data_IF_447056080230
#
_entry.id   IF_447056080230
#
_cell.length_a   1.000
_cell.length_b   1.000
_cell.length_c   1.000
_cell.angle_alpha   90.00
_cell.angle_beta   90.00
_cell.angle_gamma   90.00
#
_symmetry.space_group_name_H-M   'P 1'
#
loop_
_entity.id
_entity.type
_entity.pdbx_description
1 polymer ?
#
# COMPACT_ATOMS: atom_id res chain seq x y z
N UNK A 1 -21.77 7.13 18.62
CA UNK A 1 -20.89 7.67 17.14
C UNK A 1 -19.60 8.09 17.74
N UNK A 2 -18.45 7.69 17.41
CA UNK A 2 -17.45 8.88 17.82
C UNK A 2 -17.18 9.50 16.63
N UNK A 3 -17.58 10.66 16.65
CA UNK A 3 -16.82 12.29 15.48
C UNK A 3 -15.82 11.77 15.59
N UNK A 4 -15.03 11.02 14.62
CA UNK A 4 -13.03 11.40 13.97
C UNK A 4 -13.28 12.98 13.93
N UNK A 5 -12.12 13.20 14.70
CA UNK A 5 -11.62 14.85 14.36
C UNK A 5 -10.95 14.72 12.89
N UNK A 6 -11.90 15.39 11.88
CA UNK A 6 -11.26 15.47 10.62
C UNK A 6 -9.41 16.22 10.71
N UNK A 7 -9.67 16.76 11.85
CA UNK A 7 -8.09 17.36 11.89
C UNK A 7 -7.22 16.32 11.50
N UNK A 8 -7.57 14.96 11.85
CA UNK A 8 -6.63 13.68 12.11
C UNK A 8 -6.79 12.95 10.97
N UNK A 9 -7.31 12.99 10.08
CA UNK A 9 -7.51 12.68 8.69
C UNK A 9 -6.44 13.70 7.44
N UNK A 10 -5.45 12.50 7.03
CA UNK A 10 -4.49 13.13 6.12
C UNK A 10 -4.93 12.70 4.41
N UNK A 11 -5.66 12.62 4.07
CA UNK A 11 -5.47 12.32 2.44
C UNK A 11 -4.80 12.75 1.85
N UNK A 12 -4.75 11.37 1.04
CA UNK A 12 -3.50 11.94 -0.13
C UNK A 12 -4.59 12.87 -1.25
N UNK A 13 -3.62 13.82 -2.06
CA UNK A 13 -4.09 15.01 -2.80
C UNK A 13 -4.59 14.71 -4.34
N UNK A 14 -4.82 13.53 -4.53
CA UNK A 14 -5.01 12.45 -5.57
C UNK A 14 -6.15 13.45 -6.95
N UNK A 15 -6.54 14.83 -6.71
CA UNK A 15 -7.41 15.60 -7.35
C UNK A 15 -6.23 16.48 -7.82
N UNK A 16 -4.90 16.81 -7.38
CA UNK A 16 -4.33 17.60 -7.63
C UNK A 16 -3.83 17.70 -9.08
N UNK A 17 -3.92 18.89 -10.43
CA UNK A 17 -3.60 19.21 -11.29
C UNK A 17 -1.82 18.35 -11.66
N UNK A 18 -1.44 18.88 -11.04
CA UNK A 18 0.49 18.07 -10.88
C UNK A 18 0.33 17.34 -9.29
N UNK A 19 0.35 15.80 -9.78
CA UNK A 19 0.22 14.84 -9.31
C UNK A 19 1.61 14.54 -8.68
N UNK A 20 2.84 14.87 -9.02
CA UNK A 20 4.26 14.97 -8.88
C UNK A 20 4.31 16.04 -7.63
N UNK A 21 4.22 16.77 -7.63
CA UNK A 21 4.23 18.07 -6.82
C UNK A 21 3.32 17.93 -5.16
N UNK A 22 1.86 17.33 -5.41
CA UNK A 22 1.26 16.75 -4.76
C UNK A 22 1.50 15.72 -3.55
N UNK A 23 2.33 14.66 -4.79
CA UNK A 23 3.02 13.25 -4.01
C UNK A 23 4.59 13.89 -3.11
N UNK A 24 5.07 14.76 -3.72
CA UNK A 24 6.17 15.29 -2.64
C UNK A 24 5.71 16.24 -1.37
N UNK A 25 4.44 16.98 -1.67
CA UNK A 25 3.71 18.11 -0.24
C UNK A 25 3.16 16.47 0.21
N UNK A 26 2.36 15.77 -0.28
CA UNK A 26 1.97 14.70 0.89
C UNK A 26 3.36 13.28 2.01
N UNK A 27 4.69 13.54 1.08
CA UNK A 27 5.71 13.14 1.27
C UNK A 27 6.22 13.67 2.99
N UNK A 28 6.31 15.02 2.49
CA UNK A 28 6.23 16.33 3.81
C UNK A 28 5.38 16.14 4.90
N UNK A 29 4.29 15.96 5.00
CA UNK A 29 2.80 15.52 5.80
C UNK A 29 3.34 14.49 6.60
N UNK A 30 3.60 13.67 5.76
CA UNK A 30 4.21 12.23 6.53
C UNK A 30 5.26 12.33 7.65
N UNK A 31 6.17 13.24 7.44
CA UNK A 31 7.53 13.87 7.88
C UNK A 31 7.01 13.95 9.19
N UNK A 32 6.17 15.40 9.08
CA UNK A 32 5.48 15.94 9.93
C UNK A 32 4.64 15.50 10.94
N UNK A 33 3.94 14.69 10.57
CA UNK A 33 3.06 13.72 11.38
C UNK A 33 3.41 12.59 12.24
N UNK A 34 4.63 11.89 11.75
CA UNK A 34 5.49 10.74 11.87
C UNK A 34 6.99 10.38 12.30
N UNK A 35 7.47 11.90 12.10
CA UNK A 35 8.94 12.28 12.23
C UNK A 35 9.87 11.89 10.54
N UNK A 36 11.61 11.65 11.01
CA UNK A 36 12.41 11.61 9.91
C UNK A 36 13.28 10.71 10.06
N UNK A 37 13.39 9.27 9.23
CA UNK A 37 12.28 9.26 8.31
C UNK A 37 11.15 8.96 8.94
N UNK A 38 9.63 8.78 7.76
CA UNK A 38 8.21 8.85 8.15
C UNK A 38 8.03 7.10 8.71
N UNK A 39 7.62 6.70 9.91
CA UNK A 39 7.32 5.62 10.43
C UNK A 39 5.87 5.22 11.01
N UNK A 40 5.05 4.70 10.07
CA UNK A 40 3.56 4.11 10.49
C UNK A 40 3.36 3.39 11.44
N UNK A 41 2.67 3.52 12.43
CA UNK A 41 2.70 2.46 13.11
C UNK A 41 2.12 1.39 12.71
N UNK A 42 0.91 1.27 11.77
CA UNK A 42 -0.04 0.58 11.40
C UNK A 42 -0.12 1.01 9.67
N UNK A 43 0.31 -0.10 8.83
CA UNK A 43 -0.13 0.04 7.27
C UNK A 43 -1.55 -0.97 6.99
N UNK A 44 -2.26 -0.81 6.84
CA UNK A 44 -3.60 -1.06 6.46
C UNK A 44 -3.16 -1.83 5.01
N UNK A 45 -3.13 -2.97 4.65
CA UNK A 45 -2.98 -3.12 3.18
C UNK A 45 -4.99 -3.97 2.63
N UNK A 46 -4.84 -4.07 1.22
CA UNK A 46 -5.75 -5.12 0.80
C UNK A 46 -4.41 -5.29 -0.33
N UNK A 47 -5.24 -6.60 -1.12
CA UNK A 47 -4.42 -7.04 -1.93
C UNK A 47 -5.18 -7.95 -3.29
N UNK A 48 -5.05 -7.22 -4.19
CA UNK A 48 -5.54 -7.59 -5.88
C UNK A 48 -5.38 -9.08 -6.14
N UNK A 49 -6.10 -9.37 -7.12
CA UNK A 49 -5.83 -10.82 -7.54
C UNK A 49 -4.86 -10.81 -8.37
N UNK A 50 -4.22 -9.90 -8.81
CA UNK A 50 -2.68 -9.41 -9.95
C UNK A 50 -1.50 -9.66 -8.59
N UNK A 51 -1.43 -9.64 -7.34
CA UNK A 51 -0.92 -9.52 -6.38
C UNK A 51 -0.10 -8.41 -5.91
N UNK A 52 -0.92 -7.17 -6.54
CA UNK A 52 -0.73 -5.66 -6.27
C UNK A 52 -1.11 -5.23 -5.13
N UNK A 53 -0.52 -4.14 -4.42
CA UNK A 53 -1.23 -3.61 -3.12
C UNK A 53 -1.14 -1.99 -3.26
N UNK A 54 -1.58 -1.19 -2.16
CA UNK A 54 -1.43 -0.07 -2.64
C UNK A 54 -1.96 0.43 -3.96
N UNK A 55 -1.54 1.68 -4.95
CA UNK A 55 -1.00 1.56 -6.32
C UNK A 55 0.14 0.56 -6.77
N UNK A 56 0.66 -0.48 -5.83
CA UNK A 56 1.85 -0.90 -6.42
C UNK A 56 1.99 -2.14 -7.29
N UNK A 57 1.81 -1.85 -8.55
CA UNK A 57 1.20 -2.92 -9.29
C UNK A 57 1.38 -3.39 -10.42
N UNK A 58 1.95 -4.78 -10.48
CA UNK A 58 2.58 -5.72 -11.34
C UNK A 58 3.29 -4.90 -12.92
N UNK A 59 4.48 -4.91 -13.24
CA UNK A 59 4.76 -4.42 -14.27
C UNK A 59 5.46 -2.89 -13.96
N UNK A 60 4.67 -1.95 -13.03
CA UNK A 60 4.69 -0.46 -12.93
C UNK A 60 6.47 0.02 -12.37
N UNK A 61 6.72 0.96 -13.25
CA UNK A 61 8.23 1.42 -12.97
C UNK A 61 8.24 2.35 -11.24
N UNK A 62 7.09 2.40 -11.11
CA UNK A 62 6.82 2.92 -9.28
C UNK A 62 7.61 1.60 -8.53
N UNK A 63 7.34 0.30 -8.69
CA UNK A 63 8.01 -0.74 -7.84
C UNK A 63 9.40 -0.25 -7.94
N UNK A 64 10.19 0.74 -8.52
CA UNK A 64 11.78 0.31 -8.77
C UNK A 64 12.21 1.90 -7.58
N UNK A 65 10.91 2.66 -6.72
CA UNK A 65 11.04 3.83 -6.87
C UNK A 65 12.09 3.57 -4.89
N UNK A 66 12.95 3.88 -4.77
CA UNK A 66 13.70 3.71 -3.56
C UNK A 66 14.00 4.74 -2.53
N UNK A 67 13.72 5.80 -3.05
CA UNK A 67 14.61 7.47 -2.51
C UNK A 67 13.37 8.40 -2.07
N UNK A 68 12.35 7.93 -2.15
CA UNK A 68 10.98 8.70 -2.18
C UNK A 68 9.95 7.45 -1.37
N UNK A 69 8.78 8.41 -0.48
CA UNK A 69 8.06 8.19 0.41
C UNK A 69 6.90 7.76 -0.09
N UNK A 70 6.89 9.02 -1.02
CA UNK A 70 5.46 8.77 -1.64
C UNK A 70 5.67 8.66 -3.51
N UNK A 71 4.95 8.22 -4.13
CA UNK A 71 5.18 8.25 -5.40
C UNK A 71 3.90 8.57 -6.75
N UNK A 72 3.95 8.38 -8.06
CA UNK A 72 3.21 8.78 -9.02
C UNK A 72 3.54 7.63 -9.93
N UNK A 73 2.20 6.77 -10.08
CA UNK A 73 2.47 5.71 -10.67
C UNK A 73 2.13 5.82 -12.21
N UNK A 74 2.72 4.85 -13.23
CA UNK A 74 2.06 4.88 -14.84
C UNK A 74 0.56 5.09 -14.82
N UNK A 75 0.15 4.71 -16.13
CA UNK A 75 -1.24 4.76 -16.31
C UNK A 75 -1.62 3.79 -15.88
N UNK A 76 -2.56 3.00 -15.20
CA UNK A 76 -3.68 1.99 -15.22
C UNK A 76 -4.80 2.24 -14.77
N UNK A 77 -5.46 1.78 -15.52
CA UNK A 77 -6.77 1.61 -15.79
C UNK A 77 -7.34 3.04 -16.27
N UNK A 78 -6.45 3.70 -17.21
CA UNK A 78 -7.10 4.89 -17.67
C UNK A 78 -6.26 6.32 -16.66
N UNK A 79 -6.00 5.91 -15.55
CA UNK A 79 -5.86 6.88 -14.72
C UNK A 79 -4.20 6.30 -13.87
N UNK A 80 -3.20 7.84 -13.95
CA UNK A 80 -2.48 7.90 -12.73
C UNK A 80 -2.71 7.38 -11.68
N UNK A 81 -2.33 7.40 -10.88
CA UNK A 81 -2.34 7.19 -9.24
C UNK A 81 -1.39 7.30 -8.19
N UNK A 82 -1.62 7.71 -7.20
CA UNK A 82 -0.60 8.24 -5.76
C UNK A 82 -0.70 6.71 -5.40
N UNK A 83 1.32 6.57 -4.66
CA UNK A 83 1.01 5.04 -3.16
C UNK A 83 2.28 5.43 -2.68
N UNK A 84 1.76 5.35 -1.27
CA UNK A 84 2.58 4.75 -0.77
C UNK A 84 4.00 3.86 -1.43
N UNK A 85 5.26 4.39 -1.45
CA UNK A 85 6.83 3.54 -2.05
C UNK A 85 6.88 2.42 -1.09
N UNK A 86 7.61 1.03 -1.79
CA UNK A 86 8.03 0.00 -1.07
C UNK A 86 8.88 0.48 0.64
N UNK A 87 9.51 1.64 0.17
CA UNK A 87 10.82 1.63 1.35
C UNK A 87 9.87 2.50 2.13
N UNK A 88 8.88 3.49 2.63
CA UNK A 88 7.74 3.60 3.29
C UNK A 88 7.08 2.64 3.77
N UNK A 89 6.50 1.70 3.29
CA UNK A 89 5.53 0.78 3.62
C UNK A 89 6.10 0.19 4.33
N UNK A 90 7.46 -0.50 3.77
CA UNK A 90 8.18 -1.19 4.76
C UNK A 90 9.17 -0.90 5.69
N UNK A 91 9.23 0.17 6.11
CA UNK A 91 9.26 0.89 7.36
C UNK A 91 8.41 0.53 8.61
N UNK A 92 7.11 0.45 8.50
CA UNK A 92 5.81 0.52 9.14
C UNK A 92 6.40 -0.24 10.07
N UNK A 93 5.93 -0.59 11.58
CA UNK A 93 5.74 -0.92 12.36
C UNK A 93 5.19 -2.24 12.31
N UNK A 94 3.81 -2.33 11.90
CA UNK A 94 3.19 -3.46 11.30
C UNK A 94 2.21 -3.26 10.20
N UNK A 95 2.15 -4.51 9.76
CA UNK A 95 1.53 -4.17 8.52
C UNK A 95 0.22 -5.30 8.57
N UNK A 96 -0.74 -5.14 8.89
CA UNK A 96 -2.12 -5.44 8.32
C UNK A 96 -2.87 -5.79 7.30
N UNK A 97 -2.71 -7.32 6.41
CA UNK A 97 -3.73 -7.65 5.73
C UNK A 97 -5.01 -7.81 5.87
N UNK A 98 -5.97 -6.77 4.63
CA UNK A 98 -7.48 -7.26 4.49
C UNK A 98 -7.84 -8.28 3.36
N UNK A 99 -7.64 -9.54 3.03
CA UNK A 99 -8.00 -9.92 1.74
C UNK A 99 -9.57 -11.01 2.10
N UNK A 100 -10.23 -10.31 1.04
CA UNK A 100 -11.69 -10.74 1.11
C UNK A 100 -11.46 -11.60 -0.45
N UNK A 101 -12.57 -12.71 -0.89
CA UNK A 101 -13.46 -13.00 -1.95
C UNK A 101 -12.42 -14.16 -2.49
N UNK A 102 -12.71 -15.18 -3.30
CA UNK A 102 -12.54 -16.29 -3.96
C UNK A 102 -11.54 -15.60 -5.16
N UNK A 103 -11.65 -14.68 -5.80
CA UNK A 103 -10.27 -14.11 -6.61
C UNK A 103 -8.81 -13.74 -5.92
N UNK A 104 -9.30 -13.68 -4.72
CA UNK A 104 -7.82 -13.93 -4.16
C UNK A 104 -6.79 -14.80 -3.55
N UNK A 105 -7.58 -15.79 -4.01
CA UNK A 105 -6.98 -17.46 -3.57
C UNK A 105 -5.64 -17.41 -3.40
N UNK A 106 -5.32 -16.76 -5.03
CA UNK A 106 -3.82 -17.36 -6.08
C UNK A 106 -2.85 -16.22 -5.33
N UNK A 107 -3.37 -15.06 -5.38
CA UNK A 107 -2.34 -13.95 -4.86
C UNK A 107 -2.14 -14.13 -3.44
N UNK A 108 -3.16 -14.34 -2.58
CA UNK A 108 -3.08 -14.86 -1.21
C UNK A 108 -2.20 -15.68 -0.75
N UNK A 109 -2.66 -17.06 -1.64
CA UNK A 109 -0.99 -18.20 -1.39
C UNK A 109 0.21 -17.94 -1.64
N UNK A 110 0.54 -16.59 -2.93
CA UNK A 110 1.59 -16.28 -2.70
C UNK A 110 2.25 -15.39 -1.78
N UNK A 111 0.96 -14.51 -1.46
CA UNK A 111 1.61 -13.52 -0.59
C UNK A 111 2.05 -14.34 0.58
N UNK A 112 1.79 -15.62 1.58
CA UNK A 112 1.73 -16.66 2.39
C UNK A 112 3.22 -17.46 2.11
N UNK A 113 3.43 -17.36 0.66
CA UNK A 113 4.92 -17.83 0.35
C UNK A 113 5.89 -16.62 0.51
N UNK A 114 5.72 -15.72 0.44
CA UNK A 114 6.54 -14.28 0.38
C UNK A 114 6.93 -14.11 -1.03
N UNK A 115 6.26 -14.46 -1.97
CA UNK A 115 6.65 -14.69 -3.71
C UNK A 115 7.21 -13.39 -4.09
N UNK A 116 8.08 -13.28 -4.28
CA UNK A 116 8.34 -11.89 -4.90
C UNK A 116 8.22 -11.23 -5.78
N UNK A 117 7.61 -12.13 -6.65
CA UNK A 117 7.38 -11.99 -7.90
C UNK A 117 5.91 -11.10 -8.62
N UNK A 118 4.95 -11.13 -6.96
CA UNK A 118 3.86 -10.11 -7.10
C UNK A 118 4.46 -9.38 -6.02
N UNK A 119 3.53 -7.98 -6.14
CA UNK A 119 3.96 -6.82 -5.31
C UNK A 119 3.98 -6.66 -3.79
N UNK A 120 2.98 -7.18 -3.69
CA UNK A 120 2.86 -7.78 -2.03
C UNK A 120 3.41 -8.63 -1.72
N UNK A 121 4.38 -9.44 -2.16
CA UNK A 121 5.46 -10.43 -1.36
C UNK A 121 6.55 -10.07 -1.79
N UNK A 122 6.54 -8.68 -1.68
CA UNK A 122 7.57 -7.26 -1.61
C UNK A 122 7.45 -6.62 -0.27
N UNK A 123 6.46 -6.84 0.32
CA UNK A 123 5.89 -5.79 1.78
C UNK A 123 6.81 -6.50 2.90
N UNK A 124 7.22 -6.62 3.90
CA UNK A 124 7.91 -6.99 4.67
C UNK A 124 6.97 -7.88 5.72
N UNK A 125 7.16 -9.33 6.28
CA UNK A 125 6.49 -10.27 6.32
C UNK A 125 6.65 -10.10 8.03
N UNK A 126 7.33 -9.64 8.47
CA UNK A 126 8.01 -9.59 10.18
C UNK A 126 7.33 -9.73 10.71
N UNK A 127 6.51 -8.24 10.68
CA UNK A 127 4.89 -7.77 11.56
C UNK A 127 4.13 -7.69 10.63
N UNK A 128 3.92 -8.81 10.22
CA UNK A 128 2.51 -8.85 9.53
C UNK A 128 1.19 -9.56 10.08
N UNK A 129 -0.07 -9.19 10.03
CA UNK A 129 -0.57 -9.96 10.22
C UNK A 129 -1.74 -10.29 8.97
N UNK A 130 -2.52 -11.47 8.15
CA UNK A 130 -3.45 -11.65 7.54
C UNK A 130 -4.62 -11.84 8.05
N UNK A 131 -5.33 -11.39 7.60
CA UNK A 131 -7.14 -11.40 8.02
C UNK A 131 -7.71 -11.91 6.62
N UNK A 132 -8.33 -13.17 6.43
CA UNK A 132 -8.94 -13.42 5.28
C UNK A 132 -10.00 -14.31 5.07
N UNK A 133 -11.13 -13.94 4.75
CA UNK A 133 -12.04 -14.77 4.86
C UNK A 133 -12.02 -16.10 4.16
N UNK A 134 -13.17 -17.21 4.35
CA UNK A 134 -13.01 -18.54 4.02
C UNK A 134 -12.72 -18.54 2.37
N UNK A 135 -13.79 -17.64 1.74
CA UNK A 135 -13.73 -17.61 0.40
C UNK A 135 -12.58 -17.48 -0.22
N UNK A 136 -11.33 -16.48 0.17
CA UNK A 136 -9.93 -15.96 -0.09
C UNK A 136 -9.36 -16.92 0.60
N UNK A 137 -9.01 -17.60 1.41
CA UNK A 137 -8.30 -19.15 1.78
C UNK A 137 -8.47 -19.88 1.31
N UNK A 138 -9.48 -20.18 0.38
CA UNK A 138 -9.50 -21.04 -0.41
C UNK A 138 -10.38 -22.35 0.29
N UNK A 139 -11.01 -22.15 1.41
CA UNK A 139 -11.26 -23.19 2.36
C UNK A 139 -13.20 -23.31 1.51
N UNK A 140 -13.08 -24.37 1.40
CA UNK A 140 -14.84 -24.88 1.12
C UNK A 140 -15.75 -25.37 2.22
#
# INVERSE_FOLDING_TARGET
>A
MRHYDLEQIYAMPVEASDLEAAAKHYALTLREITGTPPVLDLAHLGLGPDGHTASLVPGDSVLNVTDSDVAVTGVYQEMRRMTLTYPMLNRSRRILWLVTGNDKVDALARLREGDRSIPGGRIQAANALILADQAAAGAN
#
